data_IF_336795065848
#
_entry.id   IF_336795065848
#
_cell.length_a   1.000
_cell.length_b   1.000
_cell.length_c   1.000
_cell.angle_alpha   90.00
_cell.angle_beta   90.00
_cell.angle_gamma   90.00
#
_symmetry.space_group_name_H-M   'P 1'
#
loop_
_entity.id
_entity.type
_entity.pdbx_description
1 polymer ?
#
# COMPACT_ATOMS: atom_id res chain seq x y z
N UNK A 1 -10.91 8.32 -15.14
CA UNK A 1 -10.12 7.19 -14.29
C UNK A 1 -8.44 8.02 -14.06
N UNK A 2 -7.80 7.56 -12.84
CA UNK A 2 -6.75 8.62 -11.94
C UNK A 2 -5.83 7.23 -12.76
N UNK A 3 -4.58 7.70 -12.75
CA UNK A 3 -3.00 7.02 -12.83
C UNK A 3 -1.78 7.26 -12.22
N UNK A 4 -1.22 6.50 -11.65
CA UNK A 4 0.05 7.11 -10.91
C UNK A 4 0.73 5.81 -12.38
N UNK A 5 1.68 7.23 -13.10
CA UNK A 5 2.85 6.48 -13.91
C UNK A 5 4.06 6.47 -12.89
N UNK A 6 5.32 5.50 -13.40
CA UNK A 6 6.32 5.27 -12.94
C UNK A 6 7.15 5.87 -13.85
N UNK A 7 8.04 5.97 -14.13
CA UNK A 7 9.09 6.25 -15.32
C UNK A 7 10.53 6.25 -15.32
N UNK A 8 11.37 5.59 -15.80
CA UNK A 8 13.05 4.88 -15.23
C UNK A 8 13.33 5.53 -13.91
N UNK A 9 12.62 5.01 -12.90
CA UNK A 9 12.93 5.40 -11.40
C UNK A 9 14.64 5.24 -11.13
N UNK A 10 15.25 5.70 -10.81
CA UNK A 10 16.51 5.57 -10.22
C UNK A 10 16.78 6.21 -8.82
N UNK A 11 17.45 5.22 -8.25
CA UNK A 11 17.93 5.82 -6.83
C UNK A 11 19.70 5.00 -6.21
N UNK A 12 20.19 6.26 -5.93
CA UNK A 12 21.29 5.56 -5.63
C UNK A 12 21.68 6.42 -4.10
N UNK A 13 22.47 5.07 -3.42
CA UNK A 13 22.59 5.47 -1.78
C UNK A 13 24.20 4.96 -1.48
N UNK A 14 24.89 6.32 -1.48
CA UNK A 14 26.51 5.54 -1.54
C UNK A 14 26.90 4.94 -2.81
N UNK A 15 26.84 5.49 -3.45
CA UNK A 15 27.40 4.79 -4.85
C UNK A 15 27.04 3.42 -5.49
N UNK A 16 25.85 2.86 -4.52
CA UNK A 16 25.42 1.96 -5.08
C UNK A 16 23.77 2.14 -5.54
N UNK A 17 23.49 1.79 -6.94
CA UNK A 17 22.32 1.96 -7.44
C UNK A 17 21.23 0.97 -6.70
N UNK A 18 20.61 1.45 -6.13
CA UNK A 18 19.30 0.82 -5.06
C UNK A 18 18.34 0.45 -6.33
N UNK A 19 17.71 1.50 -7.10
CA UNK A 19 16.87 1.77 -7.67
C UNK A 19 17.22 1.86 -9.19
N UNK A 20 17.60 1.29 -10.33
CA UNK A 20 18.46 1.28 -11.36
C UNK A 20 17.63 1.38 -12.97
N UNK A 21 16.31 1.43 -13.00
CA UNK A 21 15.31 1.79 -14.03
C UNK A 21 13.57 0.85 -13.90
N UNK A 22 13.22 1.45 -12.85
CA UNK A 22 11.66 0.81 -12.91
C UNK A 22 11.06 1.81 -13.40
N UNK A 23 9.98 1.37 -13.87
CA UNK A 23 9.06 1.43 -14.73
C UNK A 23 7.54 1.11 -14.50
N UNK A 24 6.90 1.42 -14.16
CA UNK A 24 5.30 1.01 -14.27
C UNK A 24 4.41 1.89 -13.84
N UNK A 25 2.78 1.24 -14.04
CA UNK A 25 1.63 2.16 -14.05
C UNK A 25 0.76 1.38 -12.74
N UNK A 26 0.28 2.56 -12.12
CA UNK A 26 -1.07 1.79 -11.60
C UNK A 26 -2.86 2.48 -11.40
N UNK A 27 -3.46 1.93 -11.64
CA UNK A 27 -4.74 2.70 -12.18
C UNK A 27 -5.76 2.32 -11.09
N UNK A 28 -6.39 3.34 -11.04
CA UNK A 28 -7.91 3.54 -10.21
C UNK A 28 -8.38 2.04 -10.44
N UNK A 29 -9.16 1.63 -9.50
CA UNK A 29 -9.56 -0.04 -9.55
C UNK A 29 -9.04 -1.35 -9.94
N UNK A 30 -7.52 -1.04 -9.49
CA UNK A 30 -6.98 -2.53 -9.74
C UNK A 30 -5.92 -2.33 -8.58
N UNK A 31 -5.46 -3.68 -8.52
CA UNK A 31 -5.06 -4.24 -7.27
C UNK A 31 -3.05 -4.39 -8.00
N UNK A 32 -2.05 -3.91 -7.96
CA UNK A 32 -0.76 -4.36 -8.26
C UNK A 32 0.15 -4.37 -7.43
N UNK A 33 0.81 -5.94 -7.33
CA UNK A 33 2.02 -6.16 -6.54
C UNK A 33 2.75 -5.62 -7.08
N UNK A 34 4.26 -5.47 -5.83
CA UNK A 34 5.45 -5.00 -6.41
C UNK A 34 6.12 -5.71 -5.57
N UNK A 35 6.57 -6.98 -5.89
CA UNK A 35 7.12 -8.30 -5.53
C UNK A 35 8.73 -8.59 -5.75
N UNK A 36 9.12 -9.39 -4.47
CA UNK A 36 10.73 -9.47 -5.58
C UNK A 36 11.29 -9.74 -4.03
N UNK A 37 12.40 -10.45 -4.28
CA UNK A 37 13.38 -10.95 -2.79
C UNK A 37 13.71 -9.52 -1.77
N UNK A 38 14.19 -9.66 -0.62
CA UNK A 38 14.50 -8.75 0.95
C UNK A 38 16.28 -7.98 -0.35
N UNK A 39 16.18 -6.61 -0.53
CA UNK A 39 16.99 -5.69 -0.76
C UNK A 39 16.84 -5.57 -2.49
N UNK A 40 15.96 -6.17 -3.24
CA UNK A 40 15.31 -5.81 -4.72
C UNK A 40 15.24 -4.53 -4.96
N UNK A 41 14.56 -3.28 -3.61
CA UNK A 41 14.29 -2.18 -3.85
C UNK A 41 12.77 -1.53 -3.62
N UNK A 42 12.67 -2.19 -3.74
CA UNK A 42 10.76 -2.47 -3.34
C UNK A 42 10.85 -1.24 -2.25
N UNK A 43 10.60 -1.41 -1.32
CA UNK A 43 10.78 -0.37 -0.01
C UNK A 43 11.08 1.05 -1.00
N UNK A 44 12.38 1.41 -1.18
CA UNK A 44 12.64 2.41 -2.20
C UNK A 44 12.02 2.82 -2.85
N UNK A 45 11.31 2.18 -3.71
CA UNK A 45 10.53 2.40 -4.68
C UNK A 45 9.09 3.09 -4.17
N UNK A 46 8.66 2.28 -3.46
CA UNK A 46 7.80 3.01 -2.36
C UNK A 46 7.94 4.19 -1.63
N UNK A 47 9.07 4.75 -0.72
CA UNK A 47 8.94 5.96 -0.52
C UNK A 47 9.48 6.98 -1.63
N UNK A 48 9.57 6.24 -3.13
CA UNK A 48 9.88 7.32 -3.56
C UNK A 48 8.33 7.50 -4.35
N UNK A 49 7.54 7.24 -4.32
CA UNK A 49 6.16 7.17 -4.74
C UNK A 49 5.25 8.30 -3.71
N UNK A 50 5.60 7.85 -2.35
CA UNK A 50 4.73 8.51 -1.42
C UNK A 50 5.61 9.81 -0.81
N UNK A 51 7.07 10.08 -1.75
CA UNK A 51 7.47 11.34 -0.88
C UNK A 51 8.61 11.52 0.25
N UNK A 52 8.81 10.15 1.11
CA UNK A 52 9.76 10.06 1.67
C UNK A 52 11.15 10.34 1.25
N UNK A 53 11.36 10.02 0.30
CA UNK A 53 12.48 10.34 -0.39
C UNK A 53 13.02 11.18 -2.22
N UNK A 54 13.49 11.13 -2.93
CA UNK A 54 13.56 12.03 -3.96
C UNK A 54 13.94 10.44 -4.99
N UNK A 55 13.74 10.67 -5.68
CA UNK A 55 14.43 10.08 -7.39
C UNK A 55 16.04 10.97 -8.05
N UNK A 56 16.62 10.20 -7.72
CA UNK A 56 17.75 10.84 -8.58
C UNK A 56 17.90 10.97 -9.76
N UNK A 57 17.06 10.38 -10.58
CA UNK A 57 16.29 10.06 -12.00
C UNK A 57 15.06 9.29 -12.27
N UNK A 58 14.87 9.81 -13.31
CA UNK A 58 13.22 9.40 -13.83
C UNK A 58 11.98 10.41 -12.92
N UNK A 59 10.57 10.09 -13.39
CA UNK A 59 9.85 11.00 -13.14
C UNK A 59 8.19 10.18 -12.43
N UNK A 60 7.63 10.41 -11.80
CA UNK A 60 6.10 10.32 -11.42
C UNK A 60 5.43 10.92 -11.26
N UNK A 61 4.20 9.89 -12.55
CA UNK A 61 2.87 11.19 -12.71
C UNK A 61 1.74 10.83 -12.14
N UNK A 62 1.15 11.71 -11.97
CA UNK A 62 -0.41 11.44 -10.85
C UNK A 62 -1.05 12.01 -12.05
N UNK A 63 -1.38 11.31 -12.56
CA UNK A 63 -2.26 11.39 -14.65
C UNK A 63 -1.25 12.86 -15.02
N UNK A 64 -1.83 13.95 -15.39
CA UNK A 64 -0.72 14.92 -16.11
C UNK A 64 -0.11 15.75 -15.43
N UNK A 65 -0.37 15.39 -13.80
CA UNK A 65 0.61 16.13 -13.27
C UNK A 65 2.40 15.29 -12.68
N UNK A 66 3.55 15.81 -13.14
CA UNK A 66 4.37 15.29 -12.41
C UNK A 66 4.47 15.78 -10.62
N UNK A 67 4.37 15.19 -9.96
CA UNK A 67 4.86 14.84 -8.78
C UNK A 67 5.85 14.55 -7.97
N UNK A 68 7.17 14.14 -8.88
CA UNK A 68 8.29 13.65 -8.66
C UNK A 68 9.33 14.49 -7.35
N UNK A 69 8.90 15.93 -7.08
CA UNK A 69 9.54 16.53 -6.50
C UNK A 69 8.62 17.00 -5.15
N UNK A 70 7.21 16.33 -5.66
CA UNK A 70 6.38 16.75 -4.59
C UNK A 70 6.85 16.18 -3.33
N UNK A 71 6.73 17.01 -1.71
CA UNK A 71 6.90 16.46 -0.48
C UNK A 71 5.80 15.34 0.01
N UNK A 72 5.38 14.45 0.43
CA UNK A 72 4.68 13.57 0.92
C UNK A 72 2.82 14.29 1.08
N UNK A 73 3.36 15.42 2.16
CA UNK A 73 1.92 15.80 2.87
C UNK A 73 1.29 16.74 1.23
N UNK A 74 1.74 16.90 0.37
CA UNK A 74 1.60 17.33 -1.41
C UNK A 74 0.93 16.13 -1.97
N UNK A 75 1.31 14.95 -1.73
CA UNK A 75 0.88 13.88 -2.47
C UNK A 75 -0.47 13.25 -2.19
N UNK A 76 -0.48 13.26 -0.68
CA UNK A 76 -1.24 12.91 0.30
C UNK A 76 -2.85 13.82 0.11
N UNK A 77 -2.34 14.95 -0.35
CA UNK A 77 -3.70 16.27 -1.05
C UNK A 77 -3.97 15.58 -2.27
N UNK A 78 -3.23 15.05 -3.15
CA UNK A 78 -3.48 14.69 -4.65
C UNK A 78 -4.35 13.26 -4.55
N UNK A 79 -4.31 12.54 -2.99
CA UNK A 79 -4.89 11.49 -2.84
C UNK A 79 -4.15 9.91 -2.82
N UNK A 80 -2.95 10.10 -2.80
CA UNK A 80 -2.09 9.08 -2.32
C UNK A 80 -2.19 8.78 -1.19
N UNK A 81 -2.46 7.87 -0.44
CA UNK A 81 -2.38 7.39 0.79
C UNK A 81 -1.29 5.83 1.32
N UNK A 82 -0.71 6.00 2.22
CA UNK A 82 0.05 4.44 2.63
C UNK A 82 -0.12 4.55 4.05
N UNK A 83 0.13 3.08 4.06
CA UNK A 83 -0.08 2.56 4.68
C UNK A 83 1.59 2.06 5.21
N UNK A 84 2.34 2.30 6.29
CA UNK A 84 4.08 1.85 6.34
C UNK A 84 3.72 0.28 6.75
N UNK A 85 4.59 -0.66 6.67
CA UNK A 85 4.91 -2.11 7.11
C UNK A 85 5.34 -1.73 9.21
N UNK A 86 5.96 -0.51 9.61
CA UNK A 86 5.64 -0.87 10.95
C UNK A 86 4.43 -0.11 11.79
N UNK A 87 3.62 -0.60 12.68
CA UNK A 87 2.59 0.39 13.39
C UNK A 87 2.53 1.54 13.58
N UNK A 88 1.10 2.40 12.81
CA UNK A 88 1.31 3.76 12.75
C UNK A 88 0.61 4.05 14.29
N UNK A 89 -0.16 3.17 14.18
CA UNK A 89 -1.44 3.85 15.28
C UNK A 89 -1.03 4.30 16.51
N UNK A 90 -1.46 5.45 16.93
CA UNK A 90 -1.91 6.47 18.28
C UNK A 90 -1.85 5.38 19.39
N UNK A 91 -0.51 4.42 20.32
CA UNK A 91 -1.02 3.68 21.12
C UNK A 91 -2.52 4.03 22.17
N UNK A 92 -2.05 4.81 22.80
CA UNK A 92 -2.34 5.31 24.15
C UNK A 92 -3.64 6.26 23.63
N UNK A 93 -4.56 6.18 22.62
CA UNK A 93 -5.57 6.81 21.94
C UNK A 93 -6.51 5.71 21.76
N UNK A 94 -7.63 5.68 21.94
CA UNK A 94 -8.97 4.43 21.24
C UNK A 94 -8.94 4.56 19.98
N UNK A 95 -9.23 3.53 19.61
CA UNK A 95 -9.70 3.32 17.68
C UNK A 95 -10.66 4.62 17.69
N UNK A 96 -11.69 5.66 17.92
CA UNK A 96 -12.35 6.35 17.98
C UNK A 96 -11.69 7.21 17.71
N UNK A 97 -10.56 7.89 18.63
CA UNK A 97 -9.84 8.52 18.58
C UNK A 97 -8.51 8.95 17.80
N UNK A 98 -8.41 7.66 17.43
CA UNK A 98 -7.03 7.44 15.98
C UNK A 98 -7.73 7.80 15.02
N UNK A 99 -9.00 7.41 14.92
CA UNK A 99 -9.50 7.70 13.20
C UNK A 99 -10.01 9.31 13.63
N UNK A 100 -10.48 9.85 14.59
CA UNK A 100 -10.93 11.07 14.68
C UNK A 100 -10.02 12.28 14.66
N UNK A 101 -8.72 11.47 15.22
CA UNK A 101 -7.31 12.22 15.21
C UNK A 101 -6.57 13.19 13.34
N UNK A 102 -7.48 12.54 12.44
CA UNK A 102 -6.80 12.40 11.06
C UNK A 102 -7.49 13.12 10.34
N UNK A 103 -9.21 12.96 11.03
CA UNK A 103 -10.33 13.91 10.46
C UNK A 103 -10.30 14.91 10.78
N UNK A 104 -9.80 15.66 12.10
CA UNK A 104 -9.60 16.68 12.63
C UNK A 104 -8.63 17.53 11.74
N UNK A 105 -7.90 16.98 10.90
CA UNK A 105 -7.28 17.95 9.87
C UNK A 105 -7.92 18.47 8.60
N UNK A 106 -8.83 18.12 8.72
CA UNK A 106 -9.80 17.89 7.19
C UNK A 106 -10.71 18.96 7.51
N UNK A 107 -11.82 19.71 6.33
CA UNK A 107 -12.10 20.88 6.64
C UNK A 107 -13.51 20.40 6.36
N UNK A 108 -13.95 19.77 7.71
CA UNK A 108 -15.18 19.16 7.86
C UNK A 108 -16.01 19.92 9.14
N UNK A 109 -16.94 19.76 9.66
CA UNK A 109 -17.84 20.07 10.59
C UNK A 109 -17.99 19.02 11.41
N UNK A 110 -18.22 19.48 12.69
CA UNK A 110 -18.07 18.15 13.69
C UNK A 110 -18.85 16.99 13.47
N UNK A 111 -20.09 17.23 12.99
CA UNK A 111 -20.96 16.39 12.89
C UNK A 111 -20.45 15.48 11.64
N UNK A 112 -20.02 16.08 10.57
CA UNK A 112 -19.68 15.32 9.35
C UNK A 112 -18.18 14.58 10.12
N UNK A 113 -17.27 14.58 10.73
CA UNK A 113 -16.35 14.12 11.55
C UNK A 113 -16.63 12.71 12.55
N UNK A 114 -17.59 12.74 13.12
CA UNK A 114 -18.60 11.67 13.29
C UNK A 114 -19.10 10.60 12.64
N UNK A 115 -19.91 11.12 11.76
CA UNK A 115 -20.48 10.11 10.61
C UNK A 115 -19.35 9.26 9.95
N UNK A 116 -18.52 10.33 9.70
CA UNK A 116 -17.59 9.57 8.66
C UNK A 116 -16.66 8.34 9.25
N UNK A 117 -16.17 8.81 11.07
CA UNK A 117 -15.76 8.32 11.59
C UNK A 117 -16.57 7.01 11.69
N UNK A 118 -17.80 6.97 12.14
CA UNK A 118 -18.66 6.23 12.17
C UNK A 118 -18.40 5.07 10.67
N UNK A 119 -18.34 5.96 9.84
CA UNK A 119 -19.15 4.64 9.02
C UNK A 119 -17.14 4.04 7.96
N UNK A 120 -16.40 4.39 8.47
CA UNK A 120 -14.98 3.54 8.57
C UNK A 120 -15.30 2.57 9.89
N UNK A 121 -15.26 3.10 10.74
CA UNK A 121 -15.79 1.56 11.99
C UNK A 121 -16.08 0.56 11.68
N UNK A 122 -17.25 1.36 11.07
CA UNK A 122 -18.49 0.06 10.87
C UNK A 122 -18.05 -0.65 9.39
N UNK A 123 -17.08 0.18 7.77
CA UNK A 123 -16.91 -0.63 7.09
C UNK A 123 -15.77 -1.63 7.35
N UNK A 124 -14.67 -1.07 8.14
CA UNK A 124 -13.46 -1.88 8.90
C UNK A 124 -13.82 -2.96 9.65
N UNK A 125 -14.83 -2.94 10.25
CA UNK A 125 -15.61 -4.12 11.32
C UNK A 125 -14.82 -3.87 12.90
N UNK A 126 -14.46 -2.69 13.19
CA UNK A 126 -13.96 -2.80 14.08
C UNK A 126 -14.60 -1.62 15.49
N UNK A 127 -16.12 -1.89 15.18
CA UNK A 127 -17.03 -1.41 16.52
C UNK A 127 -17.27 -1.78 18.11
N UNK A 128 -16.66 -3.11 17.73
CA UNK A 128 -16.39 -4.32 19.02
C UNK A 128 -15.98 -3.70 19.45
N UNK A 129 -14.17 -3.02 19.31
CA UNK A 129 -12.94 -2.47 19.81
C UNK A 129 -12.95 -1.19 20.02
N UNK A 130 -14.34 -0.26 19.07
CA UNK A 130 -14.16 1.11 19.23
C UNK A 130 -13.55 2.30 20.33
N UNK A 131 -13.79 1.70 21.71
CA UNK A 131 -13.01 2.46 22.63
C UNK A 131 -12.06 1.50 23.26
N UNK A 132 -11.63 0.71 22.84
CA UNK A 132 -10.46 0.30 23.09
C UNK A 132 -9.22 0.66 22.94
N UNK A 133 -8.00 0.93 24.06
CA UNK A 133 -7.27 1.78 23.57
C UNK A 133 -6.41 0.92 22.53
N UNK A 134 -5.84 1.28 21.44
CA UNK A 134 -4.41 0.87 20.27
C UNK A 134 -3.60 -0.21 20.49
N UNK A 135 -3.28 -0.21 22.07
CA UNK A 135 -2.01 -0.78 22.28
C UNK A 135 -2.63 -2.38 23.26
N UNK A 136 -3.74 -2.59 23.08
CA UNK A 136 -4.82 -3.40 23.20
C UNK A 136 -5.25 -4.65 22.21
N UNK A 137 -5.46 -3.65 21.07
CA UNK A 137 -5.60 -4.66 19.74
C UNK A 137 -4.54 -5.88 19.48
N UNK A 138 -5.53 -6.59 19.25
CA UNK A 138 -5.02 -7.73 18.03
C UNK A 138 -4.04 -7.16 17.28
N UNK A 139 -3.63 -7.86 16.37
CA UNK A 139 -2.05 -7.41 14.92
C UNK A 139 -2.97 -7.28 14.05
N UNK A 140 -4.83 -7.95 13.85
CA UNK A 140 -5.25 -7.83 12.68
C UNK A 140 -6.55 -6.85 12.85
N UNK A 141 -7.05 -6.49 14.16
CA UNK A 141 -7.31 -5.31 14.55
C UNK A 141 -7.04 -3.87 14.50
N UNK A 142 -5.57 -4.23 14.65
CA UNK A 142 -4.58 -2.67 14.67
C UNK A 142 -4.12 -2.61 13.62
N UNK A 143 -4.53 -3.56 12.47
CA UNK A 143 -4.18 -2.93 10.84
C UNK A 143 -5.13 -2.86 10.33
N UNK A 144 -6.80 -3.08 10.90
CA UNK A 144 -8.11 -2.47 10.00
C UNK A 144 -7.94 -0.99 10.50
N UNK A 145 -7.67 -0.28 12.08
CA UNK A 145 -7.91 0.61 12.34
C UNK A 145 -6.50 1.47 11.48
N UNK A 146 -5.58 0.86 11.29
CA UNK A 146 -4.35 1.80 10.79
C UNK A 146 -4.94 2.20 8.97
N UNK A 147 -5.44 1.05 8.16
CA UNK A 147 -6.25 1.12 7.20
C UNK A 147 -7.58 1.99 7.35
N UNK A 148 -8.26 2.34 8.05
CA UNK A 148 -9.88 3.00 8.58
C UNK A 148 -8.87 4.46 8.97
N UNK A 149 -7.59 4.82 9.29
CA UNK A 149 -6.95 5.98 8.91
C UNK A 149 -6.68 6.32 7.98
N UNK A 150 -5.90 5.95 7.04
CA UNK A 150 -5.45 6.06 6.06
C UNK A 150 -6.56 6.41 4.99
N UNK A 151 -7.75 5.54 4.96
CA UNK A 151 -8.94 5.70 4.33
C UNK A 151 -9.74 7.35 4.77
N UNK A 152 -9.66 7.70 5.54
CA UNK A 152 -9.80 8.76 6.35
C UNK A 152 -9.80 10.17 5.29
N UNK A 153 -8.37 10.15 4.62
CA UNK A 153 -8.40 10.91 3.64
C UNK A 153 -8.64 10.35 2.62
N UNK A 154 -9.83 9.97 2.12
CA UNK A 154 -10.30 9.70 0.94
C UNK A 154 -9.56 9.36 -0.38
N UNK A 155 -8.42 8.84 -0.24
CA UNK A 155 -7.28 8.08 -1.22
C UNK A 155 -7.51 8.16 -2.83
N UNK A 156 -7.14 8.26 -3.47
CA UNK A 156 -7.83 7.66 -4.68
C UNK A 156 -6.45 6.43 -4.76
N UNK A 157 -5.52 7.03 -4.49
CA UNK A 157 -4.55 5.54 -4.23
C UNK A 157 -4.24 5.05 -2.94
N UNK A 158 -3.76 3.62 -3.01
CA UNK A 158 -3.75 3.37 -1.51
C UNK A 158 -2.05 2.54 -1.44
N UNK A 159 -0.86 2.57 -1.04
CA UNK A 159 0.28 2.19 -1.11
C UNK A 159 0.21 1.28 0.18
N UNK A 160 0.28 -0.17 0.32
CA UNK A 160 -0.04 -1.14 1.36
C UNK A 160 1.58 -1.71 1.53
N UNK A 161 2.57 -1.04 2.67
CA UNK A 161 3.87 -1.80 2.84
C UNK A 161 3.63 -3.25 3.89
N UNK A 162 4.04 -3.89 3.21
CA UNK A 162 3.87 -5.26 4.06
C UNK A 162 2.32 -5.59 4.85
N UNK A 163 1.03 -5.35 4.09
CA UNK A 163 -0.06 -5.42 4.82
C UNK A 163 -0.02 -6.37 6.24
N UNK A 164 0.39 -7.99 5.48
CA UNK A 164 0.25 -9.50 5.86
C UNK A 164 1.10 -9.18 7.36
N UNK A 165 2.30 -8.50 7.59
CA UNK A 165 3.58 -8.65 7.74
C UNK A 165 3.10 -8.68 9.45
N UNK A 166 3.23 -10.30 10.57
CA UNK A 166 2.73 -10.54 11.81
C UNK A 166 1.51 -10.35 12.11
N UNK A 167 0.59 -10.35 11.32
CA UNK A 167 -0.67 -10.72 10.87
C UNK A 167 -1.23 -12.19 11.36
N UNK A 168 -1.60 -13.04 11.77
CA UNK A 168 -2.52 -14.36 11.73
C UNK A 168 -2.69 -14.73 10.60
N UNK A 169 -3.31 -15.55 10.39
CA UNK A 169 -3.78 -16.28 8.77
C UNK A 169 -5.28 -15.98 9.00
N UNK A 170 -6.09 -16.44 9.98
CA UNK A 170 -7.51 -15.61 9.62
C UNK A 170 -7.26 -14.03 9.44
N UNK A 171 -6.51 -13.52 10.35
CA UNK A 171 -6.69 -12.01 10.21
C UNK A 171 -6.26 -11.31 8.39
N UNK A 172 -5.03 -12.24 7.92
CA UNK A 172 -4.52 -11.97 6.69
C UNK A 172 -5.99 -11.54 5.26
N UNK A 173 -6.44 -13.02 5.64
CA UNK A 173 -7.82 -13.40 5.25
C UNK A 173 -8.72 -12.25 4.97
N UNK A 174 -9.23 -11.37 6.07
CA UNK A 174 -9.88 -10.33 6.76
C UNK A 174 -9.43 -9.23 5.98
N UNK A 175 -7.92 -8.91 5.57
CA UNK A 175 -7.65 -7.49 5.29
C UNK A 175 -7.72 -7.78 3.25
N UNK A 176 -7.65 -9.09 2.88
CA UNK A 176 -7.63 -9.27 1.90
C UNK A 176 -9.04 -9.52 1.06
N UNK A 177 -10.22 -9.22 2.38
CA UNK A 177 -11.15 -9.09 1.71
C UNK A 177 -11.49 -7.63 2.05
N UNK A 178 -10.98 -6.69 2.45
CA UNK A 178 -11.11 -5.64 2.95
C UNK A 178 -10.33 -5.31 1.76
N UNK A 179 -9.19 -5.76 1.10
CA UNK A 179 -8.44 -4.83 -0.13
C UNK A 179 -9.35 -4.98 -1.47
N UNK A 180 -9.97 -6.23 -1.79
CA UNK A 180 -11.02 -6.61 -2.78
C UNK A 180 -12.40 -5.14 -2.53
N UNK A 181 -13.00 -5.06 -1.36
CA UNK A 181 -13.94 -3.77 -1.68
C UNK A 181 -13.38 -2.77 -1.50
N UNK A 182 -12.01 -1.99 -1.24
CA UNK A 182 -11.60 -1.17 -1.75
C UNK A 182 -11.09 -1.02 -3.14
N UNK A 183 -11.08 -2.14 -3.83
CA UNK A 183 -10.82 -2.19 -5.43
C UNK A 183 -12.08 -1.91 -5.91
N UNK A 184 -13.21 -2.78 -5.35
CA UNK A 184 -14.25 -2.55 -6.06
C UNK A 184 -14.62 -1.01 -5.86
N UNK A 185 -14.67 -0.37 -4.76
CA UNK A 185 -14.93 1.23 -4.83
C UNK A 185 -13.89 2.08 -5.73
N UNK A 186 -13.36 1.56 -6.27
CA UNK A 186 -12.19 2.11 -7.35
C UNK A 186 -11.05 2.92 -7.00
N UNK A 187 -10.51 2.24 -5.92
CA UNK A 187 -9.29 2.23 -5.25
C UNK A 187 -8.15 1.94 -5.82
N UNK A 188 -6.87 2.53 -6.31
CA UNK A 188 -6.23 1.91 -7.35
C UNK A 188 -4.65 1.43 -5.85
N UNK A 189 -4.67 0.31 -5.66
CA UNK A 189 -4.03 -0.62 -4.90
C UNK A 189 -2.52 -1.10 -4.83
N UNK A 190 -1.54 0.03 -4.76
CA UNK A 190 -0.22 -1.02 -4.79
C UNK A 190 0.48 -1.79 -3.42
N UNK A 191 0.73 -3.07 -3.71
CA UNK A 191 0.61 -3.68 -2.35
C UNK A 191 2.31 -4.46 -2.45
N UNK A 192 3.28 -4.11 -1.44
CA UNK A 192 4.34 -5.07 -1.56
C UNK A 192 4.10 -5.81 -0.52
N UNK A 193 4.54 -7.53 -0.61
CA UNK A 193 4.85 -8.40 0.75
C UNK A 193 5.53 -9.52 0.58
N UNK A 194 6.48 -10.13 1.29
CA UNK A 194 7.78 -11.31 1.55
C UNK A 194 6.07 -11.97 1.37
N UNK A 195 5.23 -12.13 1.77
CA UNK A 195 4.14 -13.36 1.40
C UNK A 195 3.67 -13.09 -0.14
N UNK A 196 4.50 -13.92 -0.79
CA UNK A 196 3.93 -13.88 -2.01
C UNK A 196 2.86 -14.69 -2.54
N UNK A 197 2.09 -15.71 -1.73
CA UNK A 197 0.72 -16.48 -2.15
C UNK A 197 -0.25 -15.31 -2.03
N UNK A 198 0.13 -15.60 -0.57
CA UNK A 198 -1.25 -14.01 -0.06
C UNK A 198 -1.29 -12.52 -1.16
N UNK A 199 -0.46 -12.32 -1.30
CA UNK A 199 -0.21 -11.24 -2.29
C UNK A 199 -1.19 -12.02 -3.65
N UNK A 200 -0.66 -12.82 -4.33
CA UNK A 200 -0.94 -13.15 -5.76
C UNK A 200 -2.18 -13.52 -5.96
N UNK A 201 -3.10 -13.94 -4.76
CA UNK A 201 -4.17 -14.14 -4.66
C UNK A 201 -5.51 -13.18 -4.52
N UNK A 202 -4.88 -11.90 -4.47
CA UNK A 202 -5.34 -10.27 -4.16
C UNK A 202 -4.61 -9.55 -5.43
N UNK A 203 -4.17 -9.65 -6.32
CA UNK A 203 -3.41 -8.77 -7.32
C UNK A 203 -4.20 -9.04 -8.68
N UNK A 204 -4.63 -8.47 -9.41
CA UNK A 204 -4.92 -8.30 -11.19
C UNK A 204 -3.70 -8.62 -11.60
N UNK A 205 -2.35 -7.57 -11.50
CA UNK A 205 -1.00 -7.90 -11.98
C UNK A 205 0.15 -7.45 -11.11
N UNK A 206 1.11 -8.21 -11.48
CA UNK A 206 2.22 -7.86 -10.10
C UNK A 206 3.52 -7.46 -11.44
N UNK A 207 4.21 -6.90 -10.67
CA UNK A 207 5.87 -6.35 -10.84
C UNK A 207 7.01 -7.77 -9.89
N UNK A 208 7.48 -7.85 -10.86
CA UNK A 208 8.59 -9.17 -9.71
C UNK A 208 9.81 -8.30 -9.95
N UNK A 209 10.33 -7.41 -8.57
CA UNK A 209 11.33 -6.78 -9.22
C UNK A 209 12.66 -7.55 -7.73
N UNK A 210 13.99 -7.24 -9.32
CA UNK A 210 15.21 -7.99 -8.58
C UNK A 210 16.33 -7.20 -8.42
N UNK A 211 17.13 -6.92 -7.91
CA UNK A 211 18.60 -6.25 -7.86
C UNK A 211 18.41 -4.62 -8.26
N UNK A 212 16.91 -3.92 -8.23
CA UNK A 212 16.65 -2.50 -8.77
C UNK A 212 15.64 -2.36 -9.97
N UNK A 213 15.94 -3.94 -10.49
CA UNK A 213 14.84 -3.73 -11.89
C UNK A 213 14.05 -4.81 -12.17
N UNK A 214 12.53 -4.07 -12.46
CA UNK A 214 11.90 -5.36 -13.11
C UNK A 214 12.48 -6.22 -14.16
N UNK A 215 12.08 -7.36 -13.42
CA UNK A 215 12.27 -8.68 -14.30
C UNK A 215 11.58 -8.68 -15.01
N UNK A 216 10.08 -9.16 -14.24
CA UNK A 216 8.92 -9.90 -15.25
C UNK A 216 7.72 -9.29 -14.60
N UNK A 217 6.92 -9.11 -15.01
CA UNK A 217 5.29 -8.79 -14.71
C UNK A 217 4.37 -9.60 -15.93
N UNK A 218 3.46 -9.44 -15.55
CA UNK A 218 2.01 -9.72 -15.82
C UNK A 218 0.99 -10.19 -14.55
N UNK A 219 -0.39 -10.96 -15.19
CA UNK A 219 -1.21 -11.68 -14.38
C UNK A 219 -0.67 -12.41 -13.80
N UNK A 220 -1.49 -12.76 -12.28
CA UNK A 220 -1.25 -13.85 -11.25
C UNK A 220 -0.70 -15.06 -11.86
N UNK A 221 -1.43 -15.44 -13.10
CA UNK A 221 -1.53 -16.75 -13.51
C UNK A 221 -0.64 -16.71 -14.20
N UNK A 222 0.15 -15.67 -15.49
CA UNK A 222 0.82 -15.96 -16.09
C UNK A 222 2.56 -15.36 -15.15
N UNK A 223 2.74 -14.88 -13.70
CA UNK A 223 3.85 -14.68 -13.17
C UNK A 223 3.55 -16.00 -12.37
N UNK A 224 2.70 -16.58 -12.24
CA UNK A 224 2.71 -18.74 -11.59
C UNK A 224 3.44 -19.65 -12.68
N UNK A 225 3.45 -19.21 -13.57
CA UNK A 225 3.84 -20.31 -14.85
C UNK A 225 4.88 -19.62 -15.63
N UNK A 226 5.73 -18.26 -15.46
CA UNK A 226 6.44 -17.81 -15.44
C UNK A 226 8.45 -19.04 -14.81
N UNK A 227 9.02 -19.11 -15.73
CA UNK A 227 10.62 -20.28 -15.70
C UNK A 227 11.30 -18.99 -14.64
N UNK A 228 11.44 -17.29 -15.30
CA UNK A 228 12.11 -17.08 -14.79
C UNK A 228 11.66 -16.26 -13.40
N UNK A 229 10.38 -16.29 -13.04
CA UNK A 229 9.71 -15.67 -11.80
C UNK A 229 9.74 -17.21 -10.87
N UNK A 230 9.66 -18.09 -11.22
CA UNK A 230 10.01 -19.20 -10.51
C UNK A 230 11.44 -19.44 -9.85
N UNK A 231 12.31 -19.61 -10.87
CA UNK A 231 13.95 -19.17 -10.81
C UNK A 231 14.30 -18.42 -9.16
N UNK A 232 13.96 -17.09 -9.82
CA UNK A 232 14.49 -16.00 -9.32
C UNK A 232 13.72 -15.93 -7.56
N UNK A 233 12.23 -15.76 -7.69
CA UNK A 233 11.95 -15.31 -6.46
C UNK A 233 10.38 -16.57 -5.76
N UNK A 234 10.04 -16.74 -6.83
CA UNK A 234 8.63 -17.65 -6.43
C UNK A 234 9.00 -19.31 -6.11
N UNK A 235 10.09 -19.64 -6.70
CA UNK A 235 10.49 -21.18 -6.21
C UNK A 235 9.84 -22.23 -7.38
N UNK A 236 10.46 -23.40 -7.71
CA UNK A 236 9.97 -24.04 -9.07
C UNK A 236 8.81 -25.05 -8.87
N UNK A 237 8.61 -25.10 -7.04
CA UNK A 237 7.15 -25.90 -6.81
C UNK A 237 6.09 -24.68 -6.39
N UNK A 238 6.20 -23.64 -6.62
CA UNK A 238 5.21 -22.61 -6.33
C UNK A 238 4.25 -22.54 -6.86
N UNK A 239 2.77 -22.80 -6.02
CA UNK A 239 1.57 -22.88 -6.35
C UNK A 239 0.46 -21.77 -5.66
N UNK A 240 -0.26 -21.40 -6.31
CA UNK A 240 -1.15 -20.21 -5.53
C UNK A 240 -2.25 -21.10 -4.82
#
# INVERSE_FOLDING_TARGET
>A
MHTICVNNLVKIFKKRKVVRDVSFELHEGEVVGLLGPNGAGKTTVFYMIVGFINADSGNIMLDDVDITSYPMFKRARLGIGYLPQESSVFRKLTVEQNILAVLENMSLKREQRFEKMDSLINELGVDHVRKQKAYTLSGGERRRVEISRALALEPKFLLLDEPFAGVDPIAVFDIQGIIKRLKEKGLGILITDHNVRETLRITDRAYIMNEGEILVFGSSEELVNNEEAKRIYLGLNFTI
#
